data_IF_993234069048
#
_entry.id   IF_993234069048
#
_cell.length_a   1.000
_cell.length_b   1.000
_cell.length_c   1.000
_cell.angle_alpha   90.00
_cell.angle_beta   90.00
_cell.angle_gamma   90.00
#
_symmetry.space_group_name_H-M   'P 1'
#
loop_
_entity.id
_entity.type
_entity.pdbx_description
1 polymer ?
#
# COMPACT_ATOMS: atom_id res chain seq x y z
N UNK A 1 -16.04 -25.02 -9.36
CA UNK A 1 -16.11 -24.45 -8.26
C UNK A 1 -14.69 -23.89 -8.30
N UNK A 2 -14.28 -22.51 -8.22
CA UNK A 2 -13.27 -21.78 -7.83
C UNK A 2 -12.85 -21.82 -6.49
N UNK A 3 -12.29 -22.36 -6.05
CA UNK A 3 -11.59 -22.80 -4.65
C UNK A 3 -11.87 -21.22 -4.22
N UNK A 4 -12.24 -20.89 -2.49
CA UNK A 4 -12.61 -19.39 -2.09
C UNK A 4 -11.03 -19.46 -1.37
N UNK A 5 -9.79 -19.18 -2.32
CA UNK A 5 -8.16 -18.70 -1.82
C UNK A 5 -8.82 -17.06 -1.53
N UNK A 6 -7.93 -16.70 -0.69
CA UNK A 6 -8.05 -15.39 0.01
C UNK A 6 -6.40 -14.79 0.12
N UNK A 7 -6.07 -14.01 -0.91
CA UNK A 7 -4.79 -13.57 -1.31
C UNK A 7 -4.38 -12.22 -0.49
N UNK A 8 -3.35 -11.99 0.33
CA UNK A 8 -2.77 -10.85 0.63
C UNK A 8 -1.70 -10.21 -0.25
N UNK A 9 -1.60 -8.81 -0.48
CA UNK A 9 -0.59 -8.59 -1.64
C UNK A 9 -0.26 -7.22 -0.39
N UNK A 10 1.25 -7.29 -0.35
CA UNK A 10 1.96 -6.33 0.32
C UNK A 10 2.65 -5.22 -0.72
N UNK A 11 2.34 -4.42 -1.36
CA UNK A 11 3.14 -3.67 -1.94
C UNK A 11 3.34 -2.29 -1.47
N UNK A 12 3.94 -1.19 -2.30
CA UNK A 12 4.53 -0.02 -2.31
C UNK A 12 3.73 0.68 -3.28
N UNK A 13 2.71 0.32 -4.11
CA UNK A 13 1.63 1.06 -4.90
C UNK A 13 0.43 0.16 -5.59
N UNK A 14 -0.72 0.44 -5.64
CA UNK A 14 -1.70 -0.20 -6.58
C UNK A 14 -1.93 0.76 -7.75
N UNK A 15 -1.08 1.03 -8.96
CA UNK A 15 -1.23 2.00 -9.88
C UNK A 15 -0.56 1.86 -11.26
N UNK A 16 -0.10 0.13 -10.90
CA UNK A 16 0.71 -0.28 -12.49
C UNK A 16 0.58 -1.78 -12.36
N UNK A 17 1.84 -2.21 -12.29
CA UNK A 17 1.86 -3.41 -12.46
C UNK A 17 0.99 -4.03 -11.31
N UNK A 18 1.48 -3.83 -9.89
CA UNK A 18 1.02 -4.42 -9.15
C UNK A 18 -0.88 -4.43 -9.01
N UNK A 19 -1.18 -3.38 -9.65
CA UNK A 19 -2.67 -3.44 -10.18
C UNK A 19 -3.07 -4.25 -11.69
N UNK A 20 -2.48 -4.30 -12.22
CA UNK A 20 -2.82 -5.39 -13.88
C UNK A 20 -2.40 -7.06 -13.15
N UNK A 21 -1.26 -7.00 -12.37
CA UNK A 21 -1.38 -8.35 -11.82
C UNK A 21 -2.51 -8.87 -10.86
N UNK A 22 -2.91 -8.21 -10.36
CA UNK A 22 -3.62 -8.17 -8.60
C UNK A 22 -5.29 -8.36 -10.17
N UNK A 23 -5.50 -7.60 -10.72
CA UNK A 23 -6.98 -7.65 -11.64
C UNK A 23 -6.70 -8.94 -12.32
N UNK A 24 -5.62 -9.32 -12.99
CA UNK A 24 -5.40 -10.65 -13.48
C UNK A 24 -6.09 -11.59 -12.53
N UNK A 25 -5.57 -11.86 -11.48
CA UNK A 25 -5.21 -12.76 -10.44
C UNK A 25 -6.96 -12.78 -9.80
N UNK A 26 -7.56 -11.60 -9.72
CA UNK A 26 -8.66 -11.24 -9.12
C UNK A 26 -9.56 -12.33 -10.12
N UNK A 27 -9.44 -12.62 -10.97
CA UNK A 27 -10.88 -14.24 -12.20
C UNK A 27 -10.42 -15.02 -11.44
N UNK A 28 -9.35 -15.23 -10.82
CA UNK A 28 -9.06 -17.28 -10.46
C UNK A 28 -8.64 -17.22 -8.96
N UNK A 29 -9.26 -15.93 -8.05
CA UNK A 29 -9.23 -16.31 -6.61
C UNK A 29 -10.85 -15.79 -6.20
N UNK A 30 -10.74 -16.39 -4.50
CA UNK A 30 -12.25 -15.97 -4.10
C UNK A 30 -12.36 -14.49 -3.41
N UNK A 31 -10.94 -13.45 -2.91
CA UNK A 31 -10.81 -12.67 -2.52
C UNK A 31 -9.39 -11.81 -2.70
N UNK A 32 -9.24 -11.12 -3.01
CA UNK A 32 -7.83 -10.65 -2.44
C UNK A 32 -7.75 -8.94 -1.66
N UNK A 33 -6.73 -8.99 -0.59
CA UNK A 33 -6.54 -7.94 0.19
C UNK A 33 -5.24 -7.28 -0.17
N UNK A 34 -5.57 -6.36 -0.64
CA UNK A 34 -4.16 -5.27 -1.18
C UNK A 34 -3.86 -4.49 0.31
N UNK A 35 -2.80 -4.99 0.90
CA UNK A 35 -1.88 -3.66 1.85
C UNK A 35 -1.07 -2.83 0.78
N UNK A 36 -1.48 -1.27 0.75
CA UNK A 36 -0.66 -0.50 0.08
C UNK A 36 0.30 0.14 1.23
N UNK A 37 1.66 0.19 1.31
CA UNK A 37 2.23 1.20 2.17
C UNK A 37 2.24 2.65 1.91
N UNK A 38 1.82 3.32 2.29
CA UNK A 38 2.14 5.02 2.30
C UNK A 38 2.95 5.44 3.13
N UNK A 39 4.03 6.64 2.74
CA UNK A 39 4.65 7.43 3.85
C UNK A 39 4.18 8.54 3.38
N UNK A 40 3.54 8.94 5.41
CA UNK A 40 3.00 10.18 5.50
C UNK A 40 3.81 11.74 5.01
N UNK A 41 5.22 11.29 4.96
CA UNK A 41 6.19 12.67 4.40
C UNK A 41 5.67 13.02 3.46
N UNK A 42 5.02 12.30 2.20
CA UNK A 42 4.97 12.58 1.33
C UNK A 42 3.22 13.17 1.31
N UNK A 43 2.11 13.52 1.78
CA UNK A 43 1.72 14.48 2.34
C UNK A 43 1.59 15.29 3.07
N UNK A 44 3.22 15.76 3.83
CA UNK A 44 3.65 16.45 4.62
C UNK A 44 4.39 17.56 3.66
N UNK A 45 4.98 17.10 2.11
CA UNK A 45 5.46 17.82 1.45
C UNK A 45 4.71 18.74 0.82
N UNK A 46 3.76 18.71 0.92
CA UNK A 46 2.48 19.82 0.19
C UNK A 46 2.86 21.33 1.24
N UNK A 47 3.31 21.39 2.16
CA UNK A 47 3.30 22.14 3.81
C UNK A 47 4.99 22.91 4.00
N UNK A 48 5.68 22.39 3.04
CA UNK A 48 7.27 22.67 3.29
C UNK A 48 8.01 23.30 2.10
N UNK A 49 8.05 24.46 2.10
CA UNK A 49 8.28 25.18 0.97
C UNK A 49 9.87 24.72 -0.22
N UNK A 50 10.46 23.94 -0.36
CA UNK A 50 11.24 23.68 -1.06
C UNK A 50 11.55 22.19 -2.29
N UNK A 51 11.75 22.97 -3.24
CA UNK A 51 12.13 22.26 -4.49
C UNK A 51 12.40 21.01 -4.42
N UNK A 52 13.30 20.05 -3.23
CA UNK A 52 13.65 19.10 -2.56
C UNK A 52 12.56 17.92 -2.74
N UNK A 53 11.25 18.45 -2.62
CA UNK A 53 10.42 18.00 -1.80
C UNK A 53 9.41 17.52 -3.45
N UNK A 54 9.46 17.95 -4.31
CA UNK A 54 8.85 17.50 -5.13
C UNK A 54 8.95 16.10 -6.27
N UNK A 55 10.09 15.36 -5.74
CA UNK A 55 9.86 13.91 -5.88
C UNK A 55 8.49 13.01 -4.90
N UNK A 56 8.76 13.80 -3.74
CA UNK A 56 7.81 13.15 -3.05
C UNK A 56 6.45 13.10 -2.66
N UNK A 57 6.08 14.47 -3.70
CA UNK A 57 4.65 14.44 -4.01
C UNK A 57 4.25 13.07 -5.00
N UNK A 58 5.05 12.56 -5.97
CA UNK A 58 4.49 11.41 -6.30
C UNK A 58 4.35 9.84 -5.71
N UNK A 59 4.79 10.32 -4.04
CA UNK A 59 4.04 9.11 -3.56
C UNK A 59 2.93 9.53 -2.19
N UNK A 60 2.31 10.27 -2.49
CA UNK A 60 1.00 11.00 -2.12
C UNK A 60 0.05 10.10 -2.38
N UNK A 61 -0.68 9.95 -0.98
CA UNK A 61 -1.96 8.55 -1.53
C UNK A 61 -2.66 8.16 -3.13
N UNK A 62 -2.67 10.41 -3.21
CA UNK A 62 -3.51 10.00 -4.47
C UNK A 62 -2.97 9.23 -6.16
N UNK A 63 -1.70 9.54 -5.86
CA UNK A 63 -0.99 8.58 -6.88
C UNK A 63 -0.52 7.13 -6.67
N UNK A 64 -0.65 6.64 -5.36
CA UNK A 64 -0.27 5.63 -4.96
C UNK A 64 -1.14 3.99 -5.40
N UNK A 65 -2.41 4.72 -5.63
CA UNK A 65 -3.68 4.17 -5.63
C UNK A 65 -4.40 4.62 -6.76
N UNK A 66 -4.90 3.72 -8.05
CA UNK A 66 -5.64 3.82 -8.94
C UNK A 66 -6.64 3.09 -8.36
N UNK A 67 -7.83 3.51 -8.14
CA UNK A 67 -8.60 2.71 -7.98
C UNK A 67 -10.20 2.31 -9.08
N UNK A 68 -9.44 3.25 -10.61
CA UNK A 68 -10.21 2.74 -12.34
C UNK A 68 -10.59 1.19 -12.44
N UNK A 69 -11.55 0.86 -12.88
CA UNK A 69 -11.78 -0.46 -12.78
C UNK A 69 -11.72 -1.83 -11.96
N UNK A 70 -11.69 -1.12 -10.66
CA UNK A 70 -10.89 -2.15 -9.55
C UNK A 70 -12.06 -3.22 -9.25
N UNK A 71 -11.91 -4.26 -9.71
CA UNK A 71 -12.84 -5.80 -9.10
C UNK A 71 -13.33 -5.62 -7.62
N UNK A 72 -14.82 -5.99 -7.86
CA UNK A 72 -15.33 -6.20 -6.50
C UNK A 72 -14.29 -6.94 -5.47
N UNK A 73 -13.90 -7.98 -5.54
CA UNK A 73 -13.65 -8.70 -4.55
C UNK A 73 -12.17 -8.10 -4.52
N UNK A 74 -11.68 -7.07 -4.72
CA UNK A 74 -10.02 -6.36 -4.66
C UNK A 74 -10.51 -5.90 -3.39
N UNK A 75 -9.63 -5.49 -1.81
CA UNK A 75 -9.97 -4.82 -1.07
C UNK A 75 -8.71 -4.12 -0.93
N UNK A 76 -8.80 -2.73 -1.12
CA UNK A 76 -7.64 -2.00 -0.48
C UNK A 76 -7.36 -1.18 0.63
N UNK A 77 -6.42 -1.37 1.13
CA UNK A 77 -5.79 -0.63 2.56
C UNK A 77 -4.63 -0.14 2.16
N UNK A 78 -4.42 1.38 2.51
CA UNK A 78 -3.49 2.16 2.89
C UNK A 78 -2.92 2.41 3.90
N UNK A 79 -2.22 1.81 4.35
CA UNK A 79 -1.37 1.86 5.40
C UNK A 79 0.17 3.12 5.63
N UNK A 80 -0.48 4.24 6.01
CA UNK A 80 -0.04 5.26 6.16
C UNK A 80 1.26 5.32 7.32
N UNK A 81 2.52 5.30 7.04
CA UNK A 81 3.33 5.18 8.04
C UNK A 81 4.42 6.39 8.14
N UNK A 82 5.03 7.22 8.97
CA UNK A 82 5.74 7.97 9.15
C UNK A 82 7.24 7.47 8.86
N UNK A 83 7.95 7.97 8.00
CA UNK A 83 9.65 7.09 8.04
C UNK A 83 10.35 8.08 7.25
N UNK A 84 11.79 8.07 7.57
CA UNK A 84 12.52 9.36 6.58
C UNK A 84 13.24 8.36 5.40
N UNK A 85 13.14 9.34 4.50
CA UNK A 85 13.98 7.73 3.14
C UNK A 85 14.86 7.45 3.61
N UNK A 86 15.54 5.88 3.10
CA UNK A 86 16.15 5.06 3.88
C UNK A 86 17.00 5.43 3.20
N UNK A 87 18.42 6.21 3.72
CA UNK A 87 19.84 6.59 3.70
C UNK A 87 20.97 5.45 4.02
N UNK A 88 20.22 4.23 4.28
CA UNK A 88 21.05 3.48 4.95
C UNK A 88 21.17 3.37 5.83
N UNK A 89 20.97 4.45 7.27
CA UNK A 89 20.66 4.47 8.58
C UNK A 89 19.26 3.78 9.46
N UNK A 90 18.37 3.63 8.22
CA UNK A 90 16.94 3.21 9.13
C UNK A 90 16.43 1.82 8.89
N UNK A 91 17.68 1.26 9.54
CA UNK A 91 17.70 -0.12 9.67
C UNK A 91 16.51 -1.00 10.31
N UNK A 92 15.74 -0.38 11.06
CA UNK A 92 14.61 -0.97 11.78
C UNK A 92 13.70 -0.52 11.26
N UNK A 93 13.38 0.08 9.87
CA UNK A 93 12.12 0.71 9.28
C UNK A 93 11.60 -0.95 8.52
N UNK A 94 12.09 -1.78 8.10
CA UNK A 94 11.54 -2.99 7.92
C UNK A 94 10.52 -3.84 8.70
N UNK A 95 11.42 -3.72 10.49
CA UNK A 95 10.28 -4.04 11.73
C UNK A 95 9.47 -3.56 11.92
N UNK A 96 9.47 -1.78 11.74
CA UNK A 96 8.73 -0.98 12.03
C UNK A 96 7.26 -1.18 11.12
N UNK A 97 7.78 -1.85 10.02
CA UNK A 97 6.72 -1.70 9.12
C UNK A 97 5.81 -2.94 9.15
N UNK A 98 6.21 -3.78 9.46
CA UNK A 98 5.78 -5.56 9.36
C UNK A 98 5.10 -5.53 10.92
N UNK A 99 5.49 -4.84 11.76
CA UNK A 99 4.95 -4.75 13.25
C UNK A 99 3.53 -4.22 12.93
N UNK A 100 3.47 -3.01 12.32
CA UNK A 100 2.13 -1.66 11.72
C UNK A 100 1.21 -2.56 10.87
N UNK A 101 1.64 -3.49 9.76
CA UNK A 101 0.77 -4.45 8.98
C UNK A 101 0.03 -5.49 9.65
N UNK A 102 1.15 -6.08 10.85
CA UNK A 102 0.47 -7.18 11.20
C UNK A 102 -0.35 -6.84 12.42
N UNK A 103 -0.11 -5.53 13.04
CA UNK A 103 -0.99 -4.93 13.54
C UNK A 103 -2.99 -4.51 13.36
N UNK A 104 -2.53 -3.99 11.75
CA UNK A 104 -3.54 -3.72 10.55
C UNK A 104 -4.11 -5.10 10.46
N UNK A 105 -3.39 -6.44 10.19
CA UNK A 105 -4.25 -7.53 9.40
C UNK A 105 -4.78 -7.91 11.24
N UNK A 106 -4.36 -8.26 12.18
CA UNK A 106 -4.82 -8.34 13.48
C UNK A 106 -6.36 -7.74 13.72
N UNK A 107 -6.43 -6.42 13.77
CA UNK A 107 -7.29 -5.66 13.89
C UNK A 107 -8.59 -5.83 13.13
N UNK A 108 -8.11 -6.44 11.99
CA UNK A 108 -9.29 -6.22 10.36
C UNK A 108 -9.91 -8.32 10.55
N UNK A 109 -9.21 -9.18 11.40
CA UNK A 109 -9.41 -10.05 11.62
C UNK A 109 -10.27 -10.27 12.79
N UNK A 110 -10.75 -9.56 13.92
CA UNK A 110 -10.98 -9.27 14.67
C UNK A 110 -12.37 -8.11 14.80
N UNK A 111 -12.92 -7.80 13.35
CA UNK A 111 -13.56 -6.80 13.45
C UNK A 111 -15.06 -7.26 12.52
#
# INVERSE_FOLDING_TARGET
MIDKKRVLIIAPHYNSFIKDFTEAMAKEVGRIYVLVRHNYLSELAHYLPFSYFGNVEKYSKRNLVDLKNKPENVDIDIISTLYFIPDGRNWSLGDKLFRKFRDYIKKKRCS
#
